data_IF_126946005424
#
_entry.id   IF_126946005424
#
_cell.length_a   1.000
_cell.length_b   1.000
_cell.length_c   1.000
_cell.angle_alpha   90.00
_cell.angle_beta   90.00
_cell.angle_gamma   90.00
#
_symmetry.space_group_name_H-M   'P 1'
#
loop_
_entity.id
_entity.type
_entity.pdbx_description
1 polymer ?
#
# COMPACT_ATOMS: atom_id res chain seq x y z
N UNK A 1 17.92 11.26 -1.98
CA UNK A 1 17.31 9.75 -1.77
C UNK A 1 16.77 9.99 -3.56
N UNK A 2 16.44 8.78 -4.34
CA UNK A 2 15.39 8.70 -5.27
C UNK A 2 14.41 8.25 -4.84
N UNK A 3 13.32 9.26 -5.36
CA UNK A 3 12.01 8.89 -5.24
C UNK A 3 11.05 8.35 -6.28
N UNK A 4 10.42 7.38 -6.03
CA UNK A 4 9.60 6.74 -6.63
C UNK A 4 8.20 7.27 -7.09
N UNK A 5 8.02 7.91 -5.82
CA UNK A 5 6.35 9.02 -6.05
C UNK A 5 7.08 9.75 -5.37
N UNK A 6 6.29 11.11 -6.67
CA UNK A 6 6.62 12.54 -5.96
C UNK A 6 4.59 13.27 -6.43
N UNK A 7 4.71 13.96 -5.21
CA UNK A 7 2.96 14.96 -5.54
C UNK A 7 3.66 16.25 -5.19
N UNK A 8 2.90 16.91 -5.99
CA UNK A 8 3.06 18.24 -5.63
C UNK A 8 1.73 19.09 -5.70
N UNK A 9 1.73 19.16 -4.82
CA UNK A 9 0.42 20.60 -4.48
C UNK A 9 -0.92 19.23 -5.07
N UNK A 10 -1.16 18.50 -4.65
CA UNK A 10 -2.07 17.76 -5.28
C UNK A 10 -3.70 17.28 -4.06
N UNK A 11 -4.30 17.91 -5.59
CA UNK A 11 -5.75 18.27 -4.78
C UNK A 11 -6.50 17.37 -5.81
N UNK A 12 -7.82 16.88 -4.63
CA UNK A 12 -9.16 16.20 -5.33
C UNK A 12 -10.49 16.67 -4.42
N UNK A 13 -11.42 17.30 -5.35
CA UNK A 13 -12.51 17.14 -4.48
C UNK A 13 -13.81 16.79 -5.82
N UNK A 14 -14.85 16.53 -5.23
CA UNK A 14 -16.33 16.00 -5.68
C UNK A 14 -17.03 16.92 -5.27
N UNK A 15 -17.99 17.23 -5.85
CA UNK A 15 -19.46 18.05 -6.08
C UNK A 15 -18.82 19.37 -4.66
N UNK A 16 -17.78 20.00 -4.68
CA UNK A 16 -17.70 21.01 -3.77
C UNK A 16 -17.03 20.47 -2.88
N UNK A 17 -17.09 18.92 -2.07
CA UNK A 17 -16.61 18.45 -1.06
C UNK A 17 -14.59 18.29 -1.45
N UNK A 18 -13.76 18.62 -0.29
CA UNK A 18 -12.32 18.15 -0.67
C UNK A 18 -11.98 17.30 0.25
N UNK A 19 -11.82 16.19 -1.11
CA UNK A 19 -11.23 14.92 -0.37
C UNK A 19 -9.60 14.73 -0.32
N UNK A 20 -8.66 15.03 -0.89
CA UNK A 20 -7.39 15.44 -1.05
C UNK A 20 -6.78 16.64 -1.34
N UNK A 21 -6.27 17.34 -0.33
CA UNK A 21 -6.05 18.78 0.02
C UNK A 21 -4.42 18.78 -0.13
N UNK A 22 -3.54 19.78 -0.91
CA UNK A 22 -2.38 19.87 -0.87
C UNK A 22 -1.55 19.09 -0.60
N UNK A 23 -1.89 17.93 -1.18
CA UNK A 23 -0.93 16.77 -0.87
C UNK A 23 0.39 16.36 -1.41
N UNK A 24 1.53 16.83 -0.53
CA UNK A 24 2.65 16.30 -1.12
C UNK A 24 3.15 15.12 -0.71
N UNK A 25 3.50 14.36 -1.27
CA UNK A 25 4.31 13.37 -1.57
C UNK A 25 5.57 12.71 -1.52
N UNK A 26 6.83 12.01 -1.03
CA UNK A 26 7.53 11.96 -1.66
C UNK A 26 7.94 10.47 -1.11
N UNK A 27 7.99 9.04 -1.81
CA UNK A 27 8.28 7.68 -1.53
C UNK A 27 9.73 7.43 -2.03
N UNK A 28 10.63 7.10 -1.44
CA UNK A 28 11.80 6.53 -1.24
C UNK A 28 11.88 5.34 -1.95
N UNK A 29 12.80 5.37 -2.86
CA UNK A 29 13.15 3.95 -3.63
C UNK A 29 13.36 2.85 -2.45
N UNK A 30 12.87 1.66 -2.98
CA UNK A 30 13.69 0.48 -1.91
C UNK A 30 12.72 0.17 -1.07
N UNK A 31 12.11 0.55 -0.31
CA UNK A 31 11.35 0.84 0.94
C UNK A 31 9.59 0.00 0.89
N UNK A 32 9.32 0.10 1.94
CA UNK A 32 8.11 0.04 2.33
C UNK A 32 7.69 1.27 2.85
N UNK A 33 6.85 2.30 2.23
CA UNK A 33 6.04 3.23 2.86
C UNK A 33 4.46 2.76 3.33
N UNK A 34 4.46 3.68 4.32
CA UNK A 34 3.12 3.75 5.15
C UNK A 34 2.68 4.30 4.82
N UNK A 35 1.12 4.21 3.87
CA UNK A 35 0.35 5.40 3.79
C UNK A 35 -1.10 5.74 4.98
N UNK A 36 -0.53 6.03 6.07
CA UNK A 36 -1.83 5.90 7.06
C UNK A 36 -2.84 7.44 7.49
N UNK A 37 -3.93 6.58 7.94
CA UNK A 37 -4.87 7.47 8.36
C UNK A 37 -6.11 7.00 8.36
N UNK A 38 -6.96 7.85 9.02
CA UNK A 38 -8.87 7.11 9.55
C UNK A 38 -9.15 6.63 7.84
N UNK A 39 -10.63 5.42 8.08
CA UNK A 39 -11.22 5.51 6.85
C UNK A 39 -11.82 6.90 6.47
N UNK A 40 -12.04 7.28 5.14
CA UNK A 40 -12.56 8.67 5.14
C UNK A 40 -11.05 9.89 4.72
N UNK A 41 -9.99 9.59 5.37
CA UNK A 41 -8.97 10.24 5.28
C UNK A 41 -8.19 10.95 3.60
N UNK A 42 -8.85 10.25 2.15
CA UNK A 42 -8.11 10.46 1.47
C UNK A 42 -7.27 9.36 0.66
N UNK A 43 -6.77 8.48 1.43
CA UNK A 43 -5.79 7.40 1.02
C UNK A 43 -6.09 6.99 0.07
N UNK A 44 -7.43 6.11 -0.37
CA UNK A 44 -7.52 5.38 -1.54
C UNK A 44 -7.41 6.01 -2.69
N UNK A 45 -8.55 7.70 -2.65
CA UNK A 45 -8.45 8.19 -3.64
C UNK A 45 -7.26 8.83 -4.03
N UNK A 46 -6.18 9.43 -3.11
CA UNK A 46 -4.74 9.43 -3.69
C UNK A 46 -3.80 8.18 -4.59
N UNK A 47 -4.41 6.94 -3.87
CA UNK A 47 -3.65 5.88 -5.19
C UNK A 47 -4.27 6.02 -5.55
N UNK A 48 -5.41 6.22 -5.81
CA UNK A 48 -6.23 6.17 -7.57
C UNK A 48 -5.88 7.26 -8.26
N UNK A 49 -5.23 8.34 -7.67
CA UNK A 49 -5.03 9.23 -8.57
C UNK A 49 -3.60 8.94 -9.10
N UNK A 50 -3.11 8.35 -8.23
CA UNK A 50 -1.21 7.98 -8.50
C UNK A 50 -1.08 6.89 -9.94
N UNK A 51 -2.67 6.06 -9.37
CA UNK A 51 -2.80 5.14 -10.77
C UNK A 51 -3.21 5.99 -12.13
N UNK A 52 -3.65 6.80 -11.99
CA UNK A 52 -4.23 7.74 -13.45
C UNK A 52 -5.67 7.18 -13.58
N UNK A 53 -6.36 6.42 -11.93
CA UNK A 53 -7.72 5.90 -11.95
C UNK A 53 -8.80 6.91 -12.30
N UNK A 54 -8.31 8.20 -11.60
CA UNK A 54 -9.20 9.74 -11.02
C UNK A 54 -7.97 10.74 -11.42
N UNK A 55 -8.73 11.05 -12.31
CA UNK A 55 -8.06 12.83 -12.37
C UNK A 55 -8.04 13.74 -11.36
N UNK A 56 -6.32 14.19 -10.92
CA UNK A 56 -6.58 15.61 -10.04
C UNK A 56 -7.58 16.46 -10.34
N UNK A 57 -8.33 17.26 -8.98
CA UNK A 57 -8.25 18.73 -9.27
C UNK A 57 -7.54 19.72 -10.04
N UNK A 58 -6.16 19.63 -9.04
CA UNK A 58 -5.28 20.43 -9.39
C UNK A 58 -4.15 19.67 -8.98
N UNK A 59 -2.60 20.16 -9.07
CA UNK A 59 -1.67 19.42 -8.97
C UNK A 59 -0.89 18.73 -9.76
N UNK A 60 -0.04 17.98 -9.53
CA UNK A 60 0.85 17.00 -10.24
C UNK A 60 0.87 15.61 -9.85
N UNK A 61 1.62 14.37 -10.64
CA UNK A 61 2.06 13.12 -10.10
C UNK A 61 2.87 12.85 -10.68
N UNK A 62 4.38 12.58 -10.04
CA UNK A 62 5.12 11.99 -10.82
C UNK A 62 5.32 10.48 -10.37
N UNK A 63 6.02 9.86 -11.71
CA UNK A 63 6.18 8.07 -11.01
C UNK A 63 7.50 7.63 -11.66
N UNK A 64 8.11 6.70 -10.66
CA UNK A 64 9.37 6.61 -11.28
C UNK A 64 10.40 7.67 -11.72
N UNK A 65 10.33 8.85 -12.03
CA UNK A 65 10.83 10.00 -12.17
C UNK A 65 10.25 10.80 -13.18
N UNK A 66 9.19 10.39 -14.13
CA UNK A 66 8.50 10.76 -14.88
C UNK A 66 7.37 11.74 -14.52
N UNK A 67 7.01 13.08 -14.78
CA UNK A 67 5.35 13.63 -14.71
C UNK A 67 4.49 12.31 -15.47
N UNK A 68 3.36 12.02 -14.69
CA UNK A 68 2.14 11.16 -15.23
C UNK A 68 1.42 12.35 -15.99
N UNK A 69 0.99 12.00 -17.41
CA UNK A 69 0.34 12.39 -18.62
C UNK A 69 -0.30 11.77 -19.39
N UNK A 70 -1.59 11.72 -20.19
CA UNK A 70 -1.87 10.61 -20.92
C UNK A 70 -0.86 10.35 -22.35
N UNK A 71 0.42 10.70 -22.30
CA UNK A 71 1.18 10.36 -23.39
C UNK A 71 1.89 8.69 -22.64
N UNK A 72 2.39 9.16 -21.74
CA UNK A 72 3.27 8.25 -20.73
C UNK A 72 2.52 7.09 -19.22
N UNK A 73 1.28 7.63 -19.56
CA UNK A 73 0.52 6.94 -18.26
C UNK A 73 0.44 5.37 -18.54
N UNK A 74 0.49 4.83 -19.87
CA UNK A 74 -0.23 3.29 -20.16
C UNK A 74 2.03 2.81 -19.82
N UNK A 75 2.95 3.33 -20.28
CA UNK A 75 4.15 2.88 -19.96
C UNK A 75 4.57 2.87 -18.10
N UNK A 76 3.71 4.12 -17.95
CA UNK A 76 4.35 3.55 -16.33
C UNK A 76 3.26 2.99 -15.12
N UNK A 77 2.36 2.70 -15.79
CA UNK A 77 1.79 1.48 -15.22
C UNK A 77 1.99 -0.17 -15.90
N UNK A 78 2.66 0.02 -16.83
CA UNK A 78 3.15 -1.53 -17.05
C UNK A 78 4.24 -1.56 -16.12
N UNK A 79 4.58 -0.76 -15.43
CA UNK A 79 5.99 -0.39 -14.47
C UNK A 79 5.77 -0.88 -12.76
N UNK A 80 4.22 -0.60 -12.82
CA UNK A 80 3.82 -0.37 -11.50
C UNK A 80 2.54 -1.80 -11.46
N UNK A 81 2.63 -2.20 -10.38
CA UNK A 81 1.62 -2.84 -10.08
C UNK A 81 1.18 -2.73 -9.33
N UNK A 82 -0.58 -2.99 -8.59
CA UNK A 82 -1.52 -2.04 -8.18
C UNK A 82 -2.53 -3.46 -6.98
N UNK A 83 -3.34 -3.41 -5.87
CA UNK A 83 -4.14 -4.10 -5.09
C UNK A 83 -5.34 -2.50 -4.44
N UNK A 84 -5.98 -2.39 -5.22
CA UNK A 84 -6.92 -1.50 -4.75
C UNK A 84 -8.35 -2.24 -4.56
N UNK A 85 -8.66 -1.86 -3.55
CA UNK A 85 -10.16 -2.77 -3.07
C UNK A 85 -9.80 -3.95 -2.88
N UNK A 86 -10.40 -4.49 -3.29
CA UNK A 86 -10.84 -5.88 -3.09
C UNK A 86 -10.26 -6.72 -4.49
N UNK A 87 -9.49 -7.80 -4.16
CA UNK A 87 -8.87 -8.81 -5.17
C UNK A 87 -9.65 -9.27 -6.15
N UNK A 88 -9.99 -8.90 -7.41
CA UNK A 88 -10.67 -8.89 -8.61
C UNK A 88 -10.42 -10.39 -9.39
N UNK A 89 -10.47 -11.35 -8.72
CA UNK A 89 -10.18 -12.91 -10.01
C UNK A 89 -11.28 -13.55 -9.87
N UNK A 90 -11.55 -14.27 -11.13
CA UNK A 90 -12.66 -14.94 -12.02
C UNK A 90 -12.62 -16.28 -10.88
N UNK A 91 -13.99 -16.33 -10.22
CA UNK A 91 -13.87 -17.36 -8.48
C UNK A 91 -14.08 -18.95 -8.96
N UNK A 92 -14.77 -18.92 -10.71
CA UNK A 92 -14.86 -19.96 -11.80
C UNK A 92 -13.53 -20.60 -11.77
N UNK A 93 -12.50 -19.73 -12.29
CA UNK A 93 -11.22 -19.88 -12.64
C UNK A 93 -10.12 -20.42 -11.57
N UNK A 94 -8.91 -20.90 -11.69
CA UNK A 94 -8.08 -21.58 -10.53
C UNK A 94 -7.14 -19.93 -10.94
N UNK A 95 -6.04 -19.93 -10.05
CA UNK A 95 -5.26 -19.21 -9.72
C UNK A 95 -4.23 -19.10 -10.99
N UNK A 96 -3.75 -20.21 -11.58
CA UNK A 96 -2.35 -20.26 -12.87
C UNK A 96 -3.73 -19.45 -13.66
N UNK A 97 -4.85 -19.64 -13.97
CA UNK A 97 -5.78 -19.09 -15.16
C UNK A 97 -5.81 -17.79 -14.76
N UNK A 98 -6.43 -17.63 -14.08
CA UNK A 98 -6.56 -16.02 -13.49
C UNK A 98 -4.97 -15.36 -13.95
N UNK A 99 -4.17 -15.42 -13.53
CA UNK A 99 -2.68 -14.60 -13.92
C UNK A 99 -2.17 -15.00 -14.97
N UNK A 100 -2.74 -16.22 -15.73
CA UNK A 100 -2.64 -15.88 -17.25
C UNK A 100 -3.08 -15.33 -18.12
N UNK A 101 -4.57 -14.63 -17.89
CA UNK A 101 -5.34 -13.91 -18.31
C UNK A 101 -4.48 -12.24 -17.92
N UNK A 102 -4.00 -11.97 -16.77
CA UNK A 102 -3.32 -10.95 -16.36
C UNK A 102 -1.82 -10.87 -17.40
N UNK A 103 -1.09 -12.12 -17.51
CA UNK A 103 -0.29 -11.84 -18.31
C UNK A 103 -0.11 -11.84 -19.72
N UNK A 104 -1.24 -12.24 -20.62
CA UNK A 104 -1.67 -12.24 -21.61
C UNK A 104 -2.17 -10.65 -22.09
N UNK A 105 -3.14 -10.16 -20.97
CA UNK A 105 -3.52 -8.56 -21.37
C UNK A 105 -2.15 -7.33 -21.02
N UNK A 106 -1.39 -8.07 -20.37
CA UNK A 106 0.34 -6.98 -20.16
C UNK A 106 1.09 -7.33 -21.09
N UNK A 107 0.97 -8.45 -21.86
CA UNK A 107 2.45 -9.10 -22.75
C UNK A 107 3.42 -10.04 -22.17
N UNK A 108 3.17 -10.31 -21.00
CA UNK A 108 4.09 -10.84 -20.11
C UNK A 108 4.19 -12.35 -20.12
N UNK A 109 5.51 -13.27 -20.40
CA UNK A 109 6.07 -14.04 -20.23
C UNK A 109 5.15 -15.08 -19.21
N UNK A 110 4.24 -16.28 -19.61
CA UNK A 110 4.05 -17.30 -18.55
C UNK A 110 4.67 -17.84 -17.64
N UNK A 111 6.02 -18.00 -18.13
CA UNK A 111 7.07 -18.82 -16.73
C UNK A 111 6.83 -17.17 -15.83
N UNK A 112 6.67 -16.04 -15.63
CA UNK A 112 6.63 -15.11 -14.77
C UNK A 112 4.99 -16.06 -13.72
N UNK A 113 4.38 -16.76 -14.03
CA UNK A 113 3.56 -17.34 -13.61
C UNK A 113 3.56 -18.08 -12.06
N UNK A 114 5.11 -18.66 -12.53
CA UNK A 114 5.34 -19.74 -11.31
C UNK A 114 6.37 -18.77 -10.25
N UNK A 115 6.84 -18.01 -11.01
CA UNK A 115 7.66 -17.11 -10.14
C UNK A 115 6.49 -16.13 -9.40
N UNK A 116 5.65 -15.53 -9.57
CA UNK A 116 4.89 -15.21 -8.34
C UNK A 116 3.75 -15.90 -7.88
N UNK A 117 3.70 -16.87 -8.23
CA UNK A 117 2.37 -18.17 -7.43
C UNK A 117 3.79 -18.36 -6.58
N UNK A 118 5.11 -18.68 -6.10
CA UNK A 118 6.29 -18.87 -5.07
C UNK A 118 6.43 -17.84 -4.28
N UNK A 119 6.63 -16.13 -4.84
CA UNK A 119 6.39 -15.68 -3.88
C UNK A 119 5.67 -15.50 -2.67
N UNK A 120 4.05 -15.24 -3.56
CA UNK A 120 2.84 -15.27 -2.23
C UNK A 120 2.27 -16.50 -1.98
N UNK A 121 3.37 -17.74 -2.16
CA UNK A 121 3.10 -18.94 -1.36
C UNK A 121 1.87 -19.39 -1.58
N UNK A 122 1.36 -19.55 -3.57
CA UNK A 122 0.45 -19.87 -3.45
C UNK A 122 0.11 -21.73 -4.52
N UNK A 123 1.91 -21.90 -4.69
CA UNK A 123 2.21 -22.79 -5.72
C UNK A 123 1.24 -24.33 -5.46
N UNK A 124 1.30 -24.42 -4.44
CA UNK A 124 0.38 -25.67 -4.28
C UNK A 124 -1.10 -25.85 -4.31
N UNK A 125 -2.06 -24.27 -3.87
CA UNK A 125 -2.58 -24.51 -4.60
C UNK A 125 -3.10 -23.70 -5.91
N UNK A 126 -2.05 -24.06 -7.05
CA UNK A 126 -2.11 -23.01 -7.93
C UNK A 126 -2.97 -23.21 -9.11
N UNK A 127 -3.69 -24.68 -8.93
CA UNK A 127 -4.65 -25.31 -9.93
C UNK A 127 -5.75 -25.14 -9.33
N UNK A 128 -6.02 -24.92 -7.65
CA UNK A 128 -7.58 -24.53 -7.04
C UNK A 128 -8.39 -23.95 -7.76
N UNK A 129 -9.57 -23.66 -7.68
CA UNK A 129 -10.46 -22.63 -8.29
C UNK A 129 -10.39 -21.15 -7.02
N UNK A 130 -10.52 -20.04 -7.00
CA UNK A 130 -10.25 -18.85 -6.50
C UNK A 130 -11.44 -18.71 -5.70
N UNK A 131 -12.29 -19.29 -6.23
CA UNK A 131 -14.11 -19.45 -5.39
C UNK A 131 -13.77 -20.31 -3.66
N UNK A 132 -12.78 -21.34 -4.14
CA UNK A 132 -12.02 -21.90 -3.01
C UNK A 132 -11.30 -21.51 -1.97
N UNK A 133 -10.88 -20.04 -2.29
CA UNK A 133 -9.60 -19.60 -1.37
C UNK A 133 -10.32 -18.74 0.12
N UNK A 134 -9.56 -19.12 0.87
CA UNK A 134 -10.09 -18.00 1.90
C UNK A 134 -9.86 -17.09 1.63
N UNK A 135 -9.94 -15.85 2.64
CA UNK A 135 -9.79 -14.32 1.88
C UNK A 135 -8.17 -13.76 1.84
N UNK A 136 -7.50 -14.70 2.88
CA UNK A 136 -6.37 -14.57 2.92
C UNK A 136 -5.62 -14.79 1.24
N UNK A 137 -5.81 -16.37 0.77
CA UNK A 137 -5.40 -16.74 -0.44
C UNK A 137 -5.93 -15.60 -1.44
N UNK A 138 -7.05 -15.17 -1.52
CA UNK A 138 -7.39 -13.94 -2.37
C UNK A 138 -6.54 -12.94 -2.47
N UNK A 139 -6.28 -12.57 -1.13
CA UNK A 139 -5.96 -11.16 -0.85
C UNK A 139 -4.11 -11.46 -2.02
N UNK A 140 -3.60 -12.63 -0.95
CA UNK A 140 -1.50 -12.94 -2.01
C UNK A 140 -2.10 -13.50 -3.37
N UNK A 141 -3.33 -13.83 -4.15
CA UNK A 141 -3.44 -13.60 -5.18
C UNK A 141 -3.44 -12.43 -5.94
N UNK A 142 -3.76 -11.32 -5.10
CA UNK A 142 -4.24 -10.02 -6.10
C UNK A 142 -3.20 -9.32 -5.62
N UNK A 143 -2.15 -9.79 -4.67
CA UNK A 143 -0.84 -9.20 -5.16
C UNK A 143 0.03 -10.10 -6.34
N UNK A 144 0.25 -11.42 -6.32
CA UNK A 144 0.43 -12.14 -7.23
C UNK A 144 0.04 -11.63 -8.49
N UNK A 145 -0.97 -11.09 -9.34
CA UNK A 145 -1.54 -10.40 -10.04
C UNK A 145 -0.60 -8.85 -10.08
N UNK A 146 -0.51 -8.25 -9.38
CA UNK A 146 0.16 -7.01 -8.75
C UNK A 146 1.37 -7.40 -9.25
N UNK A 147 2.29 -8.17 -9.13
CA UNK A 147 4.13 -8.35 -9.26
C UNK A 147 4.34 -9.21 -10.54
N UNK A 148 2.95 -9.68 -11.44
CA UNK A 148 3.56 -9.87 -12.72
C UNK A 148 4.12 -9.17 -13.58
N UNK A 149 4.57 -9.27 -14.48
CA UNK A 149 5.90 -8.59 -15.06
C UNK A 149 7.06 -7.75 -14.25
N UNK A 150 7.28 -8.27 -12.74
CA UNK A 150 8.25 -7.63 -12.45
C UNK A 150 8.38 -5.78 -12.08
N UNK A 151 7.25 -5.60 -11.63
CA UNK A 151 6.95 -4.01 -11.55
C UNK A 151 7.89 -3.14 -10.54
N UNK A 152 8.25 -1.98 -10.64
CA UNK A 152 9.31 -1.45 -10.08
C UNK A 152 8.51 -0.81 -8.69
N UNK A 153 7.43 -0.21 -8.90
CA UNK A 153 6.52 0.01 -7.83
C UNK A 153 5.06 -0.64 -7.58
N UNK A 154 5.13 -0.89 -6.06
CA UNK A 154 3.68 -1.87 -5.92
C UNK A 154 3.02 -0.66 -5.34
N UNK A 155 1.51 -0.56 -5.19
CA UNK A 155 0.48 0.00 -4.69
C UNK A 155 -0.16 -0.62 -4.22
N UNK A 156 -0.88 -1.01 -2.63
CA UNK A 156 -1.11 -2.10 -2.31
C UNK A 156 -2.33 -1.35 -0.91
N UNK A 157 -3.76 -1.19 -1.90
CA UNK A 157 -4.73 -0.32 -0.45
C UNK A 157 -5.19 -1.69 0.44
N UNK A 158 -5.00 -1.09 1.81
CA UNK A 158 -5.49 -1.87 2.87
C UNK A 158 -5.22 -3.36 3.01
N UNK A 159 -4.25 -4.24 2.23
CA UNK A 159 -4.05 -5.59 1.81
C UNK A 159 -4.03 -6.35 2.93
N UNK A 160 -4.26 -5.95 4.26
CA UNK A 160 -4.20 -6.97 5.31
C UNK A 160 -5.97 -7.20 6.16
N UNK A 161 -6.93 -6.23 5.52
CA UNK A 161 -8.04 -5.57 6.00
C UNK A 161 -8.96 -6.65 5.80
N UNK A 162 -9.91 -7.48 6.88
CA UNK A 162 -10.54 -8.64 7.05
C UNK A 162 -9.97 -9.81 7.40
N UNK A 163 -8.53 -10.17 7.11
CA UNK A 163 -8.00 -11.02 7.71
C UNK A 163 -7.94 -11.60 9.02
N UNK A 164 -7.82 -12.45 9.09
CA UNK A 164 -7.57 -13.03 10.53
C UNK A 164 -6.11 -12.46 11.07
N UNK A 165 -5.89 -12.73 12.76
CA UNK A 165 -4.85 -12.25 13.17
C UNK A 165 -3.09 -13.09 12.14
N UNK A 166 -3.45 -14.51 12.26
CA UNK A 166 -2.74 -15.30 11.65
C UNK A 166 -2.27 -14.94 9.97
N UNK A 167 -3.04 -14.73 9.12
CA UNK A 167 -3.58 -14.02 8.04
C UNK A 167 -2.56 -12.56 7.87
N UNK A 168 -2.77 -11.66 9.12
CA UNK A 168 -2.50 -10.26 8.80
C UNK A 168 -0.95 -10.81 8.88
N UNK A 169 -0.49 -11.45 9.78
CA UNK A 169 1.28 -11.64 10.12
C UNK A 169 1.93 -12.30 8.89
N UNK A 170 1.24 -13.48 8.21
CA UNK A 170 1.55 -14.00 7.08
C UNK A 170 2.07 -12.37 5.86
N UNK A 171 0.70 -11.91 6.00
CA UNK A 171 1.11 -11.05 4.48
C UNK A 171 2.04 -9.55 5.28
N UNK A 172 1.82 -9.51 6.54
CA UNK A 172 3.31 -8.59 7.14
C UNK A 172 4.42 -9.17 6.31
N UNK A 173 4.69 -10.19 6.94
CA UNK A 173 5.89 -11.13 6.09
C UNK A 173 6.18 -10.87 4.65
N UNK A 174 5.05 -11.09 4.46
CA UNK A 174 5.14 -11.28 2.67
C UNK A 174 5.62 -9.93 2.21
N UNK A 175 4.47 -8.50 2.75
CA UNK A 175 5.06 -7.45 2.29
C UNK A 175 6.35 -6.59 2.49
N UNK A 176 6.68 -6.87 3.90
CA UNK A 176 7.72 -6.63 4.06
C UNK A 176 9.20 -7.32 3.59
N UNK A 177 8.76 -9.02 3.00
CA UNK A 177 10.30 -9.03 2.25
C UNK A 177 10.71 -8.68 0.62
N UNK A 178 9.30 -7.79 0.52
CA UNK A 178 9.11 -7.98 -1.18
C UNK A 178 10.34 -7.12 -1.66
N UNK A 179 10.89 -5.36 -1.49
CA UNK A 179 11.72 -4.80 -1.64
C UNK A 179 13.00 -5.48 -1.76
N UNK A 180 13.55 -6.58 -0.47
CA UNK A 180 14.50 -7.27 -1.14
C UNK A 180 14.43 -8.69 -2.42
N UNK A 181 13.45 -9.01 -2.01
CA UNK A 181 12.53 -10.27 -3.40
C UNK A 181 13.05 -9.85 -4.25
N UNK A 182 12.09 -8.81 -4.48
CA UNK A 182 11.54 -8.30 -6.05
C UNK A 182 12.49 -6.91 -6.66
N UNK A 183 13.01 -6.11 -5.44
CA UNK A 183 13.16 -5.03 -6.14
C UNK A 183 12.51 -4.05 -6.02
N UNK A 184 11.29 -3.84 -6.31
CA UNK A 184 9.81 -3.19 -5.91
C UNK A 184 9.82 -2.31 -4.47
N UNK A 185 9.59 -1.15 -4.94
CA UNK A 185 9.44 -0.42 -3.47
C UNK A 185 7.82 -0.08 -3.65
N UNK A 186 7.16 -0.52 -2.27
CA UNK A 186 5.83 -0.43 -1.84
C UNK A 186 5.47 0.39 -0.81
N UNK A 187 4.05 1.23 -1.76
CA UNK A 187 3.37 1.93 -1.11
C UNK A 187 2.14 1.02 -0.49
N UNK A 188 2.04 1.56 0.75
CA UNK A 188 0.59 0.38 1.45
C UNK A 188 0.22 1.51 2.36
N UNK A 189 -1.49 1.28 2.30
CA UNK A 189 -2.15 1.80 3.55
C UNK A 189 -2.69 1.25 3.92
N UNK A 190 -3.21 1.58 5.29
CA UNK A 190 -3.80 1.18 6.14
C UNK A 190 -4.25 2.00 7.22
N UNK A 191 -5.41 1.85 8.17
CA UNK A 191 -5.76 2.56 9.15
C UNK A 191 -5.40 2.22 10.28
N UNK A 192 -4.49 1.07 10.55
CA UNK A 192 -3.79 0.87 11.86
C UNK A 192 -2.41 1.05 12.00
N UNK A 193 -1.87 1.84 12.69
CA UNK A 193 -0.50 2.03 12.93
C UNK A 193 0.22 0.96 13.29
N UNK A 194 -0.38 -0.07 14.33
CA UNK A 194 0.40 -0.71 14.66
C UNK A 194 0.75 -2.12 14.00
N UNK A 195 -0.39 -2.03 13.02
CA UNK A 195 0.28 -2.88 11.57
C UNK A 195 1.07 -2.72 10.84
N UNK A 196 1.84 -1.53 10.44
CA UNK A 196 2.53 -0.58 9.75
C UNK A 196 4.17 -0.83 10.61
N UNK A 197 4.07 -0.74 11.32
CA UNK A 197 5.54 -0.75 12.60
C UNK A 197 5.91 -1.89 11.97
N UNK A 198 5.59 -2.70 11.94
CA UNK A 198 6.61 -4.19 11.73
C UNK A 198 6.99 -4.59 9.72
N UNK A 199 6.31 -3.57 8.99
CA UNK A 199 6.53 -3.36 7.93
C UNK A 199 7.67 -1.98 7.31
N UNK A 200 6.98 -1.05 7.89
CA UNK A 200 7.38 0.08 6.88
C UNK A 200 8.82 0.51 8.06
N UNK A 201 9.75 1.21 7.04
CA UNK A 201 10.72 2.25 7.25
C UNK A 201 10.55 3.97 7.19
N UNK A 202 9.59 3.78 6.45
CA UNK A 202 9.58 5.45 5.94
C UNK A 202 7.83 5.10 6.08
N UNK A 203 6.91 6.47 6.61
CA UNK A 203 5.40 6.80 6.66
C UNK A 203 5.20 8.26 6.32
N UNK A 204 3.94 8.29 6.01
CA UNK A 204 2.95 9.19 5.81
C UNK A 204 1.51 9.37 6.43
N UNK A 205 1.35 10.12 7.63
CA UNK A 205 0.15 10.66 7.59
C UNK A 205 -0.96 11.26 7.15
N UNK A 206 -2.18 10.57 6.79
CA UNK A 206 -3.17 11.79 6.08
C UNK A 206 -4.36 11.82 7.23
N UNK A 207 -4.95 12.56 7.29
CA UNK A 207 -5.81 13.29 8.12
C UNK A 207 -6.87 14.36 7.43
N UNK A 208 -8.37 14.11 7.21
CA UNK A 208 -9.02 14.62 6.26
C UNK A 208 -8.48 15.19 5.01
N UNK A 209 -7.61 14.60 4.41
CA UNK A 209 -7.03 15.56 3.09
C UNK A 209 -5.02 15.74 2.96
N UNK A 210 -5.33 15.92 4.05
CA UNK A 210 -3.88 16.42 4.61
C UNK A 210 -2.71 15.63 4.91
N UNK A 211 -1.81 15.62 4.64
CA UNK A 211 -0.66 15.52 5.33
C UNK A 211 0.27 15.76 6.60
N UNK A 212 -0.12 15.28 7.17
CA UNK A 212 0.32 15.78 8.88
C UNK A 212 1.40 15.25 9.40
N UNK A 213 1.62 14.22 8.93
CA UNK A 213 3.38 13.67 9.08
C UNK A 213 3.61 13.04 7.72
N UNK A 214 5.43 13.04 7.43
CA UNK A 214 6.16 12.59 6.79
C UNK A 214 7.55 12.54 7.53
N UNK A 215 7.77 11.27 7.53
CA UNK A 215 9.16 11.28 7.65
C UNK A 215 9.49 9.14 8.16
N UNK A 216 10.35 8.60 8.71
CA UNK A 216 10.80 7.82 9.75
C UNK A 216 9.93 7.31 10.61
N UNK A 217 9.92 5.93 10.91
CA UNK A 217 9.22 5.70 11.58
C UNK A 217 9.91 5.82 13.19
N UNK A 218 11.23 5.59 12.97
CA UNK A 218 11.76 6.72 14.21
C UNK A 218 11.68 7.58 14.30
N UNK A 219 11.56 8.42 13.22
CA UNK A 219 10.90 10.15 14.02
C UNK A 219 9.43 10.32 14.12
N UNK A 220 8.91 9.37 14.19
CA UNK A 220 7.11 9.45 14.57
C UNK A 220 7.31 8.83 16.30
N UNK A 221 7.96 7.90 16.27
CA UNK A 221 8.17 7.70 17.78
C UNK A 221 8.91 8.77 18.90
N UNK A 222 9.67 9.60 18.00
CA UNK A 222 10.20 10.75 18.80
C UNK A 222 9.32 11.66 19.47
N UNK A 223 8.18 12.06 17.91
CA UNK A 223 7.11 12.70 18.45
C UNK A 223 6.15 12.50 19.21
N UNK A 224 5.76 10.86 19.10
CA UNK A 224 4.57 10.55 19.73
C UNK A 224 5.53 10.35 21.69
N UNK A 225 5.61 11.14 21.97
CA UNK A 225 5.85 11.18 23.74
C UNK A 225 5.37 10.25 24.23
N UNK A 226 5.02 9.11 24.92
CA UNK A 226 4.21 7.83 25.46
C UNK A 226 4.28 8.75 26.72
N UNK A 227 3.55 9.84 26.92
CA UNK A 227 3.13 9.90 28.71
C UNK A 227 2.12 8.91 29.27
N UNK A 228 2.83 8.25 30.24
CA UNK A 228 2.09 7.18 31.23
C UNK A 228 1.13 8.09 31.90
N UNK A 229 -0.03 7.81 31.97
CA UNK A 229 -1.26 8.41 32.46
C UNK A 229 -1.26 7.29 33.60
N UNK A 230 -1.01 7.98 34.95
CA UNK A 230 -1.49 7.03 36.13
C UNK A 230 -2.75 7.76 36.85
N UNK A 231 -3.40 7.28 36.56
CA UNK A 231 -4.58 7.61 38.08
C UNK A 231 -4.42 7.45 38.85
N UNK A 232 -4.17 8.54 40.06
CA UNK A 232 -3.84 8.18 41.10
C UNK A 232 -5.18 9.18 42.04
N UNK A 233 -5.70 8.75 43.15
CA UNK A 233 -6.97 8.94 44.41
C UNK A 233 -6.14 10.66 45.02
N UNK A 234 -5.00 10.83 45.33
CA UNK A 234 -4.39 12.11 45.41
C UNK A 234 -3.33 12.22 43.84
N UNK A 235 -3.53 13.49 43.83
CA UNK A 235 -2.51 14.21 42.80
C UNK A 235 -0.97 14.39 42.95
N UNK A 236 -0.65 15.06 44.42
CA UNK A 236 -0.07 15.94 45.33
C UNK A 236 0.72 14.61 45.32
N UNK A 237 0.41 13.73 46.30
CA UNK A 237 1.36 12.75 46.73
C UNK A 237 1.68 11.67 45.02
N UNK A 238 0.93 11.70 44.42
CA UNK A 238 1.20 10.73 43.35
C UNK A 238 2.33 11.46 42.57
N UNK A 239 2.64 13.00 42.72
CA UNK A 239 3.88 13.42 41.84
C UNK A 239 4.81 13.13 42.81
N UNK A 240 4.80 13.20 44.42
CA UNK A 240 5.91 13.29 45.05
C UNK A 240 6.73 11.63 45.48
N UNK A 241 5.31 11.10 44.68
CA UNK A 241 6.43 9.57 44.61
C UNK A 241 7.32 9.14 42.94
N UNK A 242 6.58 10.10 41.98
CA UNK A 242 7.10 10.10 40.90
C UNK A 242 8.14 11.05 40.50
N UNK A 243 8.88 11.81 41.52
CA UNK A 243 9.95 12.29 41.94
C UNK A 243 11.55 12.18 42.52
#
# INVERSE_FOLDING_TARGET
MISVIETHDLCKSYNGRIVVEHLNLSVPQGCVYGFLGPNGAGKSTSMKILLGLVHPTSGSVKLLGQTMNEENRIALLRKTGSLIESPSGYLHLTARENLKIIADLKDIDHKDIDRVLEIVHLTADANRKVGQYSLGMKQRLGIAMALLGNPRLLILDEPTNGLDPAGIQEMRGLIASMPESTGATVLISSHLLGEMEQMVTQLGILDHGKMIFEGSLQELRKHSRGGIQIRVLDVKKGIDILN
#
